data_IF_971584401852
#
_entry.id   IF_971584401852
#
_cell.length_a   1.000
_cell.length_b   1.000
_cell.length_c   1.000
_cell.angle_alpha   90.00
_cell.angle_beta   90.00
_cell.angle_gamma   90.00
#
_symmetry.space_group_name_H-M   'P 1'
#
loop_
_entity.id
_entity.type
_entity.pdbx_description
1 polymer ?
#
# COMPACT_ATOMS: atom_id res chain seq x y z
N UNK A 1 -15.49 -24.37 14.70
CA UNK A 1 -15.28 -22.73 14.08
C UNK A 1 -15.82 -21.56 14.13
N UNK A 2 -14.99 -20.20 14.94
CA UNK A 2 -14.96 -19.56 15.57
C UNK A 2 -16.05 -18.08 14.40
N UNK A 3 -16.77 -17.41 15.46
CA UNK A 3 -17.28 -16.97 14.44
C UNK A 3 -16.46 -15.61 13.98
N UNK A 4 -16.29 -15.35 12.33
CA UNK A 4 -15.65 -14.07 11.70
C UNK A 4 -16.51 -13.19 12.03
N UNK A 5 -15.65 -12.53 13.50
CA UNK A 5 -16.22 -11.17 13.80
C UNK A 5 -15.80 -9.85 12.67
N UNK A 6 -16.77 -9.72 12.31
CA UNK A 6 -17.65 -8.50 10.95
C UNK A 6 -18.06 -8.00 12.34
N UNK A 7 -17.13 -6.85 12.89
CA UNK A 7 -17.64 -5.52 13.83
C UNK A 7 -18.33 -4.75 13.25
N UNK A 8 -19.32 -4.57 13.48
CA UNK A 8 -20.47 -3.73 13.69
C UNK A 8 -21.05 -3.50 12.47
N UNK A 9 -22.06 -3.13 12.06
CA UNK A 9 -23.28 -2.73 10.69
C UNK A 9 -22.44 -1.35 10.82
N UNK A 10 -22.03 -1.22 9.74
CA UNK A 10 -21.63 0.37 8.97
C UNK A 10 -22.00 0.17 7.72
N UNK A 11 -21.96 1.15 6.66
CA UNK A 11 -22.07 0.89 5.23
C UNK A 11 -20.54 0.55 4.93
N UNK A 12 -19.46 0.62 5.85
CA UNK A 12 -18.26 -0.02 5.19
C UNK A 12 -18.09 -0.96 5.79
N UNK A 13 -18.68 -2.41 5.89
CA UNK A 13 -18.08 -3.28 6.36
C UNK A 13 -16.56 -4.06 5.05
N UNK A 14 -15.75 -4.46 5.92
CA UNK A 14 -14.34 -5.55 5.26
C UNK A 14 -14.66 -6.34 5.67
N UNK A 15 -14.18 -7.46 4.46
CA UNK A 15 -14.35 -8.88 4.48
C UNK A 15 -13.29 -9.66 3.71
N UNK A 16 -12.63 -10.36 4.56
CA UNK A 16 -11.66 -11.61 4.18
C UNK A 16 -11.97 -12.42 3.02
N UNK A 17 -10.93 -12.69 2.12
CA UNK A 17 -10.69 -13.04 0.82
C UNK A 17 -11.81 -14.73 0.78
N UNK A 18 -11.38 -15.49 2.66
CA UNK A 18 -11.55 -16.37 1.99
C UNK A 18 -13.45 -16.38 2.15
N UNK A 19 -13.73 -15.16 3.20
CA UNK A 19 -15.02 -14.64 3.47
C UNK A 19 -16.25 -14.79 1.59
N UNK A 20 -15.09 -13.52 1.20
CA UNK A 20 -15.84 -13.36 -0.74
C UNK A 20 -15.91 -14.55 -0.94
N UNK A 21 -14.96 -15.39 -1.45
CA UNK A 21 -15.38 -17.19 -2.10
C UNK A 21 -16.33 -17.09 -1.67
N UNK A 22 -16.51 -17.37 -0.10
CA UNK A 22 -17.66 -18.31 0.40
C UNK A 22 -18.87 -18.26 -0.02
N UNK A 23 -18.88 -16.48 -0.22
CA UNK A 23 -20.50 -16.04 -0.30
C UNK A 23 -21.00 -15.68 -2.04
N UNK A 24 -19.84 -15.76 -2.78
CA UNK A 24 -19.66 -16.22 -4.17
C UNK A 24 -19.72 -17.97 -4.42
N UNK A 25 -19.42 -18.73 -4.37
CA UNK A 25 -19.75 -20.14 -4.08
C UNK A 25 -21.39 -20.56 -4.24
N UNK A 26 -22.20 -19.83 -3.37
CA UNK A 26 -23.47 -20.00 -2.56
C UNK A 26 -24.08 -18.85 -3.67
N UNK A 27 -23.58 -17.99 -4.37
CA UNK A 27 -24.01 -16.91 -5.32
C UNK A 27 -24.41 -18.18 -6.78
N UNK A 28 -23.25 -18.59 -6.93
CA UNK A 28 -23.04 -19.46 -8.24
C UNK A 28 -24.56 -20.54 -7.99
N UNK A 29 -24.90 -21.29 -7.04
CA UNK A 29 -25.83 -21.86 -7.16
C UNK A 29 -27.18 -21.36 -7.03
N UNK A 30 -27.53 -20.15 -6.17
CA UNK A 30 -28.75 -19.42 -5.11
C UNK A 30 -28.41 -17.91 -6.16
N UNK A 31 -28.02 -17.81 -6.88
CA UNK A 31 -28.12 -16.56 -7.08
C UNK A 31 -27.32 -15.32 -6.31
N UNK A 32 -27.20 -13.85 -6.66
CA UNK A 32 -26.54 -13.07 -6.02
C UNK A 32 -27.41 -12.55 -5.08
N UNK A 33 -28.92 -12.41 -5.28
CA UNK A 33 -29.36 -11.71 -4.13
C UNK A 33 -29.80 -12.93 -3.12
N UNK A 34 -29.98 -13.99 -3.27
CA UNK A 34 -30.07 -15.38 -2.60
C UNK A 34 -29.20 -14.94 -1.28
N UNK A 35 -27.41 -14.78 -1.90
CA UNK A 35 -26.86 -14.85 -0.95
C UNK A 35 -26.11 -13.39 -0.59
N UNK A 36 -26.92 -12.41 -1.07
CA UNK A 36 -26.64 -11.45 -0.14
C UNK A 36 -27.52 -11.15 1.01
N UNK A 37 -28.93 -11.94 1.13
CA UNK A 37 -29.96 -12.13 2.30
C UNK A 37 -28.79 -13.48 3.20
N UNK A 38 -28.76 -14.26 2.60
CA UNK A 38 -28.18 -15.29 3.29
C UNK A 38 -26.63 -14.98 4.28
N UNK A 39 -25.99 -13.96 3.64
CA UNK A 39 -24.74 -13.38 4.37
C UNK A 39 -24.83 -12.20 4.97
N UNK A 40 -26.03 -11.09 4.92
CA UNK A 40 -26.21 -9.68 5.27
C UNK A 40 -24.71 -9.12 4.71
N UNK A 41 -24.73 -9.15 3.07
CA UNK A 41 -24.21 -8.19 2.41
C UNK A 41 -24.98 -7.89 1.24
N UNK A 42 -24.44 -6.89 1.20
CA UNK A 42 -24.94 -5.82 -0.10
C UNK A 42 -24.95 -6.31 -1.34
N UNK A 43 -25.73 -7.24 -2.19
CA UNK A 43 -25.97 -7.31 -3.31
C UNK A 43 -25.17 -7.04 -4.08
N UNK A 44 -24.86 -5.97 -4.28
CA UNK A 44 -23.97 -5.01 -5.24
C UNK A 44 -22.03 -5.97 -4.44
N UNK A 45 -22.29 -5.75 -3.45
CA UNK A 45 -20.67 -6.11 -3.21
C UNK A 45 -20.52 -7.69 -3.56
N UNK A 46 -21.55 -8.71 -3.68
CA UNK A 46 -21.09 -10.16 -4.57
C UNK A 46 -20.89 -9.56 -5.67
N UNK A 47 -21.89 -8.69 -6.11
CA UNK A 47 -21.40 -8.76 -8.20
C UNK A 47 -20.43 -7.94 -7.98
N UNK A 48 -19.74 -7.11 -7.45
CA UNK A 48 -18.36 -6.49 -7.60
C UNK A 48 -16.93 -7.43 -7.12
N UNK A 49 -17.52 -8.14 -6.32
CA UNK A 49 -16.43 -9.88 -6.16
C UNK A 49 -16.58 -11.00 -6.82
N UNK A 50 -17.76 -10.87 -7.81
CA UNK A 50 -18.25 -11.87 -8.63
C UNK A 50 -16.38 -11.43 -9.93
N UNK A 51 -16.37 -9.50 -10.19
CA UNK A 51 -15.71 -9.20 -10.91
C UNK A 51 -14.30 -9.60 -10.40
N UNK A 52 -13.79 -9.59 -9.45
CA UNK A 52 -12.55 -9.89 -9.07
C UNK A 52 -12.39 -11.38 -8.07
N UNK A 53 -13.06 -12.61 -8.87
CA UNK A 53 -13.05 -13.38 -8.01
C UNK A 53 -11.51 -14.63 -8.79
N UNK A 54 -10.89 -14.19 -9.72
CA UNK A 54 -9.63 -14.69 -9.52
C UNK A 54 -8.40 -14.03 -8.92
N UNK A 55 -8.75 -12.48 -9.19
CA UNK A 55 -8.21 -12.10 -7.85
C UNK A 55 -7.96 -12.87 -6.47
N UNK A 56 -8.98 -12.80 -6.06
CA UNK A 56 -9.43 -13.20 -4.54
C UNK A 56 -8.81 -14.61 -5.06
N UNK A 57 -9.13 -15.88 -5.72
CA UNK A 57 -8.38 -16.77 -5.53
C UNK A 57 -6.65 -16.93 -5.80
N UNK A 58 -6.66 -16.17 -6.24
CA UNK A 58 -4.73 -16.03 -6.41
C UNK A 58 -4.29 -15.05 -4.91
N UNK A 59 -5.24 -15.10 -4.04
CA UNK A 59 -4.57 -14.14 -2.89
C UNK A 59 -4.69 -14.97 -1.70
N UNK A 60 -4.32 -14.82 -0.53
CA UNK A 60 -4.46 -15.00 0.91
C UNK A 60 -5.67 -15.28 1.18
N UNK A 61 -6.19 -16.11 2.04
CA UNK A 61 -7.12 -15.91 2.44
C UNK A 61 -7.86 -15.31 3.40
N UNK A 62 -6.44 -14.43 4.04
CA UNK A 62 -6.91 -13.31 5.40
C UNK A 62 -6.93 -12.32 4.55
N UNK A 63 -6.62 -12.00 3.25
CA UNK A 63 -6.52 -10.47 2.60
C UNK A 63 -7.90 -9.90 2.98
N UNK A 64 -7.92 -8.51 3.16
CA UNK A 64 -8.59 -7.68 3.35
C UNK A 64 -9.31 -7.43 2.47
N UNK A 65 -8.41 -6.56 1.69
CA UNK A 65 -8.44 -5.79 0.36
C UNK A 65 -7.66 -5.88 -0.91
N UNK A 66 -7.98 -5.27 -2.07
CA UNK A 66 -7.28 -4.99 -2.86
C UNK A 66 -6.46 -3.71 -2.58
N UNK A 67 -5.55 -3.54 -2.56
CA UNK A 67 -5.21 -1.85 -2.09
C UNK A 67 -3.81 -1.46 -2.75
N UNK A 68 -4.13 -0.69 -3.50
CA UNK A 68 -3.19 0.18 -4.03
C UNK A 68 -2.11 -1.01 -4.97
N UNK A 69 -1.37 -0.22 -5.84
CA UNK A 69 -0.58 -0.86 -6.41
C UNK A 69 0.44 -1.11 -5.43
N UNK A 70 1.55 -2.07 -4.98
CA UNK A 70 2.59 -2.15 -4.35
C UNK A 70 3.68 -1.62 -4.53
N UNK A 71 3.96 -0.82 -5.62
CA UNK A 71 4.88 -0.18 -6.19
C UNK A 71 4.23 1.41 -5.84
N UNK A 72 4.91 2.34 -5.12
CA UNK A 72 4.56 3.33 -4.99
C UNK A 72 4.07 3.99 -6.45
N UNK A 73 4.06 5.61 -6.74
CA UNK A 73 3.66 6.49 -7.85
C UNK A 73 5.58 6.92 -8.62
N UNK A 74 6.03 6.03 -7.88
CA UNK A 74 7.58 6.73 -8.39
C UNK A 74 8.79 5.23 -8.07
N UNK A 75 8.05 4.52 -9.05
CA UNK A 75 8.92 3.06 -8.87
C UNK A 75 10.54 3.23 -9.03
N UNK A 76 10.72 3.81 -10.08
CA UNK A 76 11.69 3.57 -10.00
C UNK A 76 12.68 4.44 -9.35
N UNK A 77 12.73 5.61 -8.70
CA UNK A 77 13.15 6.36 -7.54
C UNK A 77 13.66 5.45 -6.38
N UNK A 78 12.22 4.40 -6.67
CA UNK A 78 12.12 3.80 -5.09
C UNK A 78 13.21 2.70 -5.39
N UNK A 79 13.68 2.15 -6.56
CA UNK A 79 14.63 0.89 -6.73
C UNK A 79 15.92 1.34 -6.87
N UNK A 80 16.09 2.72 -7.31
CA UNK A 80 17.66 3.51 -7.26
C UNK A 80 17.92 3.74 -5.48
N UNK A 81 17.52 4.34 -4.93
CA UNK A 81 16.95 4.25 -3.48
C UNK A 81 17.86 3.29 -2.84
N UNK A 82 16.93 2.18 -3.11
CA UNK A 82 17.03 0.77 -2.76
C UNK A 82 18.18 0.20 -2.51
N UNK A 83 18.36 0.24 -4.18
CA UNK A 83 20.47 0.19 -4.38
C UNK A 83 21.11 0.84 -3.90
N UNK A 84 21.09 1.99 -3.40
CA UNK A 84 21.99 2.84 -3.05
C UNK A 84 22.15 2.74 -1.45
N UNK A 85 21.04 2.03 -0.92
CA UNK A 85 20.73 1.78 0.52
C UNK A 85 21.67 0.44 0.97
N UNK A 86 21.48 -0.11 -0.15
CA UNK A 86 22.26 -2.10 -0.13
C UNK A 86 23.86 -2.19 -0.25
N UNK A 87 24.25 -0.77 -1.07
CA UNK A 87 25.25 -0.68 -1.04
C UNK A 87 26.31 -0.12 0.21
N UNK A 88 25.82 1.28 0.70
CA UNK A 88 26.03 1.63 2.07
C UNK A 88 25.85 0.85 3.19
N UNK A 89 25.00 -0.50 3.10
CA UNK A 89 25.03 -0.98 4.32
C UNK A 89 25.88 -2.35 3.76
N UNK A 90 26.23 -2.35 2.50
CA UNK A 90 27.29 -3.88 2.55
C UNK A 90 28.80 -2.99 2.96
N UNK A 91 28.91 -1.96 2.74
CA UNK A 91 30.17 -0.85 3.55
C UNK A 91 30.04 -0.67 4.50
N UNK A 92 29.04 -1.22 5.28
CA UNK A 92 29.06 -1.14 6.79
C UNK A 92 28.83 0.12 7.13
N UNK A 93 27.79 1.11 6.52
CA UNK A 93 27.89 2.44 6.69
C UNK A 93 26.03 2.16 7.39
N UNK A 94 25.97 3.61 8.56
CA UNK A 94 24.54 3.66 8.77
C UNK A 94 23.67 4.47 7.83
N UNK A 95 22.59 4.33 7.45
CA UNK A 95 21.88 5.06 6.76
C UNK A 95 20.75 6.12 7.63
N UNK A 96 21.23 6.72 7.56
CA UNK A 96 19.78 8.09 8.10
C UNK A 96 19.12 8.79 6.90
N UNK A 97 18.01 8.73 7.24
CA UNK A 97 16.34 9.53 6.75
C UNK A 97 16.79 10.49 5.57
N UNK A 98 18.01 11.66 6.11
CA UNK A 98 18.34 12.59 5.71
C UNK A 98 19.09 12.20 3.78
N UNK A 99 20.29 11.28 4.41
CA UNK A 99 20.70 10.54 2.94
C UNK A 99 19.90 9.89 2.32
N UNK A 100 18.76 9.33 2.94
CA UNK A 100 17.52 8.75 1.60
C UNK A 100 17.26 9.85 1.04
N UNK A 101 16.63 11.14 1.35
CA UNK A 101 16.01 11.72 0.92
C UNK A 101 16.46 12.53 0.05
N UNK A 102 18.02 12.90 -0.08
CA UNK A 102 19.01 13.71 -0.38
C UNK A 102 19.09 13.04 -1.35
N UNK A 103 19.40 11.22 -1.95
CA UNK A 103 19.51 10.96 -2.84
C UNK A 103 18.17 10.37 -3.52
N UNK A 104 17.01 10.67 -3.09
CA UNK A 104 15.94 10.51 -3.67
C UNK A 104 15.36 11.58 -4.73
N UNK A 105 15.81 12.76 -3.87
CA UNK A 105 15.85 14.03 -4.66
C UNK A 105 17.15 14.28 -5.91
N UNK A 106 18.25 13.57 -6.00
CA UNK A 106 18.78 13.99 -6.62
C UNK A 106 18.51 13.26 -8.03
N UNK A 107 17.50 12.58 -8.12
CA UNK A 107 17.01 11.38 -9.55
C UNK A 107 16.26 12.68 -10.40
N UNK A 108 16.03 13.40 -11.75
CA UNK A 108 15.82 14.34 -12.50
C UNK A 108 14.65 13.74 -12.78
N UNK A 109 14.04 12.39 -12.62
CA UNK A 109 12.53 11.75 -12.87
C UNK A 109 11.23 12.64 -12.00
N UNK A 110 12.01 12.94 -10.65
CA UNK A 110 11.24 13.67 -10.08
C UNK A 110 10.29 14.85 -10.79
N UNK A 111 10.03 15.24 -11.78
CA UNK A 111 9.48 16.20 -12.55
C UNK A 111 9.29 17.30 -11.68
N UNK A 112 10.13 18.38 -11.48
CA UNK A 112 9.30 19.59 -11.73
C UNK A 112 8.17 20.04 -11.36
N UNK A 113 8.28 20.10 -9.18
CA UNK A 113 7.41 20.70 -8.63
C UNK A 113 8.12 21.02 -7.10
N UNK A 114 9.42 21.35 -6.78
CA UNK A 114 9.57 21.94 -5.46
C UNK A 114 10.48 23.25 -6.10
N UNK A 115 10.25 24.42 -6.40
CA UNK A 115 10.99 25.34 -6.04
C UNK A 115 11.01 25.33 -4.85
N UNK A 116 11.61 24.78 -3.90
CA UNK A 116 11.26 24.19 -1.86
C UNK A 116 12.54 24.04 -1.36
N UNK A 117 13.55 25.38 -1.06
CA UNK A 117 14.80 25.42 -0.70
C UNK A 117 14.66 24.52 0.34
N UNK A 118 15.56 23.34 0.40
CA UNK A 118 16.46 23.23 1.17
C UNK A 118 16.15 24.12 2.50
N UNK A 119 15.34 24.08 3.76
CA UNK A 119 15.00 24.74 4.79
C UNK A 119 16.24 24.72 5.82
N UNK A 120 16.94 25.92 5.53
CA UNK A 120 18.15 26.42 5.97
C UNK A 120 19.02 25.33 6.72
N UNK A 121 20.24 24.79 6.18
CA UNK A 121 21.32 24.94 7.60
C UNK A 121 22.32 26.58 7.53
N UNK A 122 21.64 27.24 8.18
CA UNK A 122 22.75 28.74 7.98
C UNK A 122 23.93 28.68 8.28
N UNK A 123 24.39 28.84 7.50
CA UNK A 123 26.05 28.98 6.70
C UNK A 123 26.23 30.21 7.31
N UNK A 124 25.95 30.71 8.98
CA UNK A 124 26.66 31.82 9.76
C UNK A 124 27.29 31.47 10.59
N UNK A 125 27.89 30.03 10.42
CA UNK A 125 28.71 29.56 11.94
C UNK A 125 29.81 28.79 11.05
N UNK A 126 30.48 29.26 9.60
CA UNK A 126 32.00 29.34 9.75
C UNK A 126 32.61 30.18 9.96
N UNK A 127 32.77 30.22 11.48
CA UNK A 127 33.56 31.28 12.04
C UNK A 127 35.00 31.70 11.30
N UNK A 128 34.99 33.16 11.35
CA UNK A 128 36.59 33.76 11.22
C UNK A 128 37.48 33.43 12.33
N UNK A 129 37.64 32.53 12.45
CA UNK A 129 38.22 31.72 14.05
C UNK A 129 39.35 30.72 13.57
N UNK A 130 40.23 31.19 12.63
CA UNK A 130 41.88 30.81 12.75
C UNK A 130 42.53 31.29 11.60
N UNK A 131 43.03 32.99 12.48
CA UNK A 131 44.41 33.18 12.15
C UNK A 131 45.21 31.79 12.64
#
# INVERSE_FOLDING_TARGET
>A
MGPDRCSVMGRYASFTAAFKLKALDYAQDHGNRAAGRHFGVDEIRIRYWKKQRDMLMASNSTRWAFRGPKSGKFSDIDKAVLEYVKDMRKDGYAVSLDMIRTQACSFPEAGNSHKGHPRQFRLVDTLHAAE
#
